data_IF_965355848813
#
_entry.id   IF_965355848813
#
_cell.length_a   1.000
_cell.length_b   1.000
_cell.length_c   1.000
_cell.angle_alpha   90.00
_cell.angle_beta   90.00
_cell.angle_gamma   90.00
#
_symmetry.space_group_name_H-M   'P 1'
#
loop_
_entity.id
_entity.type
_entity.pdbx_description
1 polymer ?
#
# COMPACT_ATOMS: atom_id res chain seq x y z
N UNK A 1 21.44 -5.69 -76.83
CA UNK A 1 20.69 -6.03 -76.35
C UNK A 1 20.68 -6.52 -75.01
N UNK A 2 20.55 -5.52 -74.20
CA UNK A 2 19.97 -5.70 -72.72
C UNK A 2 19.26 -6.73 -71.59
N UNK A 3 19.74 -7.22 -70.34
CA UNK A 3 19.36 -8.45 -70.30
C UNK A 3 18.39 -7.21 -69.02
N UNK A 4 17.46 -7.85 -68.63
CA UNK A 4 16.63 -7.43 -67.74
C UNK A 4 16.27 -8.34 -66.54
N UNK A 5 17.12 -7.87 -65.40
CA UNK A 5 17.06 -9.07 -64.58
C UNK A 5 15.54 -8.38 -63.42
N UNK A 6 14.82 -8.99 -63.04
CA UNK A 6 13.55 -8.72 -62.39
C UNK A 6 13.98 -9.35 -61.00
N UNK A 7 13.97 -8.03 -59.92
CA UNK A 7 14.39 -8.59 -58.35
C UNK A 7 12.37 -9.45 -57.78
N UNK A 8 12.45 -10.05 -56.95
CA UNK A 8 11.52 -10.63 -56.67
C UNK A 8 11.42 -10.16 -55.07
N UNK A 9 10.61 -9.23 -54.85
CA UNK A 9 10.86 -8.63 -53.10
C UNK A 9 9.82 -9.52 -52.41
N UNK A 10 10.61 -10.72 -51.79
CA UNK A 10 9.46 -11.51 -51.26
C UNK A 10 9.02 -10.70 -49.59
N UNK A 11 8.11 -10.29 -49.52
CA UNK A 11 7.77 -9.31 -48.03
C UNK A 11 7.03 -10.46 -47.13
N UNK A 12 7.99 -10.93 -45.86
CA UNK A 12 7.92 -11.58 -45.08
C UNK A 12 6.93 -10.77 -44.03
N UNK A 13 5.41 -10.67 -44.20
CA UNK A 13 4.55 -10.64 -43.21
C UNK A 13 5.11 -11.42 -41.51
N UNK A 14 5.44 -10.32 -40.43
CA UNK A 14 5.80 -11.09 -39.15
C UNK A 14 4.85 -10.62 -38.38
N UNK A 15 4.13 -12.15 -38.55
CA UNK A 15 2.60 -12.37 -37.52
C UNK A 15 3.21 -12.14 -35.46
N UNK A 16 3.20 -10.70 -35.36
CA UNK A 16 3.05 -10.42 -33.91
C UNK A 16 2.13 -11.41 -33.07
N UNK A 17 2.75 -13.02 -33.09
CA UNK A 17 1.49 -13.26 -32.08
C UNK A 17 1.31 -12.58 -30.56
N UNK A 18 0.46 -11.92 -30.09
CA UNK A 18 0.14 -11.40 -29.03
C UNK A 18 0.10 -12.49 -27.93
N UNK A 19 0.71 -12.91 -27.34
CA UNK A 19 0.33 -13.92 -26.17
C UNK A 19 -0.40 -13.10 -25.60
N UNK A 20 -1.66 -13.29 -25.64
CA UNK A 20 -2.82 -13.26 -24.23
C UNK A 20 -2.35 -14.24 -23.25
N UNK A 21 -1.89 -13.19 -21.91
CA UNK A 21 -1.60 -14.21 -20.47
C UNK A 21 -2.95 -14.65 -20.12
N UNK A 22 -3.32 -15.83 -20.11
CA UNK A 22 -4.83 -16.46 -19.58
C UNK A 22 -4.85 -16.02 -17.91
N UNK A 23 -5.98 -15.03 -17.49
CA UNK A 23 -6.28 -14.98 -16.60
C UNK A 23 -6.48 -16.37 -15.55
N UNK A 24 -4.99 -16.57 -14.55
CA UNK A 24 -5.18 -17.77 -13.64
C UNK A 24 -6.65 -17.21 -12.64
N UNK A 25 -7.72 -18.33 -12.72
CA UNK A 25 -8.36 -17.95 -11.40
C UNK A 25 -8.18 -19.11 -10.11
N UNK A 26 -8.67 -19.10 -9.07
CA UNK A 26 -8.27 -19.69 -7.83
C UNK A 26 -9.30 -20.55 -7.86
N UNK A 27 -9.34 -21.59 -6.52
CA UNK A 27 -10.15 -22.68 -6.51
C UNK A 27 -11.90 -22.09 -6.41
N UNK A 28 -11.94 -20.94 -5.67
CA UNK A 28 -13.13 -19.89 -6.03
C UNK A 28 -13.97 -19.06 -7.31
N UNK A 29 -12.84 -19.00 -8.61
CA UNK A 29 -13.02 -18.69 -9.83
C UNK A 29 -12.94 -17.24 -10.21
N UNK A 30 -11.98 -16.42 -8.88
CA UNK A 30 -11.72 -15.13 -8.43
C UNK A 30 -9.98 -14.96 -9.38
N UNK A 31 -9.50 -13.91 -9.89
CA UNK A 31 -8.55 -13.67 -10.52
C UNK A 31 -7.65 -13.58 -9.33
N UNK A 32 -6.21 -14.16 -10.04
CA UNK A 32 -4.73 -14.35 -9.07
C UNK A 32 -3.75 -13.53 -9.09
N UNK A 33 -4.58 -12.59 -10.46
CA UNK A 33 -3.85 -11.31 -11.33
C UNK A 33 -5.04 -10.43 -10.96
N UNK A 34 -4.54 -9.18 -10.93
CA UNK A 34 -5.06 -7.75 -11.26
C UNK A 34 -4.12 -6.97 -11.50
N UNK A 35 -4.57 -6.64 -13.44
CA UNK A 35 -3.70 -5.63 -13.77
C UNK A 35 -4.27 -4.46 -13.44
N UNK A 36 -3.53 -3.37 -12.71
CA UNK A 36 -3.17 -1.88 -12.64
C UNK A 36 -3.61 -1.33 -13.69
N UNK A 37 -2.05 -1.33 -15.00
CA UNK A 37 -1.95 -0.30 -15.87
C UNK A 37 -1.26 -1.30 -16.58
N UNK A 38 -1.23 -1.11 -18.23
CA UNK A 38 -0.51 -1.57 -19.27
C UNK A 38 0.82 0.02 -19.70
N UNK A 39 0.04 1.29 -19.27
CA UNK A 39 0.83 1.97 -19.45
C UNK A 39 2.33 2.13 -18.89
N UNK A 40 3.55 2.77 -18.98
CA UNK A 40 4.79 2.43 -18.44
C UNK A 40 4.77 3.64 -17.21
N UNK A 41 5.57 3.27 -16.61
CA UNK A 41 5.95 4.10 -15.43
C UNK A 41 5.08 4.65 -14.39
N UNK A 42 4.14 3.68 -14.03
CA UNK A 42 2.84 3.37 -13.39
C UNK A 42 3.61 3.26 -11.96
N UNK A 43 4.65 2.35 -11.19
CA UNK A 43 5.11 1.97 -10.38
C UNK A 43 3.85 1.63 -9.74
N UNK A 44 3.01 0.98 -8.81
CA UNK A 44 1.44 1.20 -8.24
C UNK A 44 2.58 0.73 -7.17
N UNK A 45 1.96 1.28 -5.42
CA UNK A 45 1.96 1.77 -4.16
C UNK A 45 1.59 1.13 -3.17
N UNK A 46 0.16 2.19 -3.07
CA UNK A 46 -0.74 1.48 -1.92
C UNK A 46 -2.15 0.85 -3.10
N UNK A 47 -2.75 -0.01 -1.87
CA UNK A 47 -3.84 -0.58 -1.75
C UNK A 47 -4.68 -0.49 -0.84
N UNK A 48 -6.13 -0.44 -1.10
CA UNK A 48 -7.45 -0.55 -0.23
C UNK A 48 -8.58 -1.52 -1.01
N UNK A 49 -8.93 -2.44 -0.79
CA UNK A 49 -10.11 -2.94 -0.83
C UNK A 49 -11.10 -2.73 0.67
N UNK A 50 -12.50 -2.07 -0.05
CA UNK A 50 -13.81 -2.07 0.89
C UNK A 50 -14.03 -3.69 0.64
N UNK A 51 -15.38 -3.57 2.05
CA UNK A 51 -16.17 -4.77 2.11
C UNK A 51 -17.15 -4.97 0.92
N UNK A 52 -17.31 -3.88 0.17
CA UNK A 52 -18.51 -4.05 -0.92
C UNK A 52 -17.41 -5.11 -2.26
N UNK A 53 -15.92 -5.41 -1.87
CA UNK A 53 -15.06 -5.59 -2.57
C UNK A 53 -14.78 -4.62 -3.78
N UNK A 54 -14.92 -3.26 -3.77
CA UNK A 54 -14.14 -2.19 -5.07
C UNK A 54 -12.67 -1.85 -4.15
N UNK A 55 -11.49 -1.68 -5.31
CA UNK A 55 -10.41 -2.08 -4.96
C UNK A 55 -10.11 -0.12 -5.05
N UNK A 56 -9.06 0.15 -4.89
CA UNK A 56 -8.18 1.11 -4.96
C UNK A 56 -6.69 0.96 -5.11
N UNK A 57 -6.14 1.25 -5.96
CA UNK A 57 -4.15 1.41 -6.28
C UNK A 57 -4.20 2.56 -6.38
N UNK A 58 -2.66 3.07 -5.80
CA UNK A 58 -2.25 4.51 -6.33
C UNK A 58 -0.94 4.13 -7.26
N UNK A 59 -0.07 4.75 -7.65
CA UNK A 59 1.12 4.99 -8.46
C UNK A 59 1.60 6.16 -7.48
N UNK A 60 3.06 5.38 -7.13
CA UNK A 60 4.30 5.91 -7.16
C UNK A 60 4.87 7.10 -8.41
N UNK A 61 5.18 6.28 -9.68
CA UNK A 61 5.37 6.86 -10.86
C UNK A 61 4.27 7.40 -11.08
N UNK A 62 3.39 8.46 -11.25
CA UNK A 62 2.72 9.13 -11.85
C UNK A 62 1.60 9.79 -10.72
N UNK A 63 1.01 9.64 -9.99
CA UNK A 63 0.11 10.00 -8.63
C UNK A 63 -0.76 9.79 -8.60
N UNK A 64 -1.37 9.03 -10.16
CA UNK A 64 -2.51 8.87 -10.62
C UNK A 64 -2.85 7.71 -9.34
N UNK A 65 -4.47 7.52 -9.36
CA UNK A 65 -5.64 5.77 -8.45
C UNK A 65 -5.67 5.41 -9.61
N UNK A 66 -6.15 4.13 -9.23
CA UNK A 66 -6.65 3.61 -9.70
C UNK A 66 -7.73 2.89 -9.38
N UNK A 67 -9.33 1.91 -10.43
CA UNK A 67 -10.27 1.75 -9.01
C UNK A 67 -10.60 0.02 -10.35
N UNK A 68 -10.68 -0.70 -9.32
CA UNK A 68 -11.32 -1.81 -9.93
C UNK A 68 -12.18 -2.36 -8.97
N UNK A 69 -12.92 -3.89 -9.09
CA UNK A 69 -13.31 -4.85 -7.99
C UNK A 69 -13.08 -5.54 -7.79
N UNK A 70 -12.85 -6.73 -6.50
CA UNK A 70 -12.84 -8.08 -6.59
C UNK A 70 -13.47 -9.22 -7.70
N UNK A 71 -12.91 -9.80 -8.05
CA UNK A 71 -13.75 -10.49 -9.30
C UNK A 71 -13.55 -9.93 -10.80
N UNK A 72 -13.11 -8.52 -11.00
CA UNK A 72 -12.51 -8.36 -12.54
C UNK A 72 -11.33 -7.95 -11.82
N UNK A 73 -10.71 -8.66 -13.47
CA UNK A 73 -9.04 -8.96 -13.51
C UNK A 73 -8.28 -7.32 -13.57
N UNK A 74 -8.50 -6.26 -14.23
CA UNK A 74 -8.73 -5.10 -14.99
C UNK A 74 -8.84 -4.39 -13.88
N UNK A 75 -8.42 -3.11 -13.29
CA UNK A 75 -8.53 -1.82 -12.95
C UNK A 75 -8.85 -0.80 -14.08
N UNK A 76 -9.07 0.28 -13.88
CA UNK A 76 -9.40 1.29 -14.55
C UNK A 76 -8.77 2.75 -14.23
N UNK A 77 -8.57 3.65 -14.32
CA UNK A 77 -8.10 5.29 -13.77
C UNK A 77 -9.19 5.61 -12.95
N UNK A 78 -9.03 5.85 -11.70
CA UNK A 78 -9.77 6.59 -11.08
C UNK A 78 -10.01 8.15 -11.20
N UNK A 79 -10.64 8.68 -11.99
CA UNK A 79 -10.75 10.49 -12.04
C UNK A 79 -11.20 10.59 -11.00
N UNK A 80 -9.89 10.97 -10.16
CA UNK A 80 -9.81 11.87 -9.05
C UNK A 80 -9.60 13.19 -9.40
N UNK A 81 -10.44 14.56 -8.98
CA UNK A 81 -9.82 15.85 -9.13
C UNK A 81 -8.82 16.01 -8.43
N UNK A 82 -7.65 16.86 -9.28
CA UNK A 82 -6.29 17.16 -8.56
C UNK A 82 -5.60 16.30 -8.37
N UNK A 83 -5.43 15.19 -8.67
CA UNK A 83 -4.60 14.19 -8.46
C UNK A 83 -3.04 14.05 -9.68
N UNK A 84 -3.79 14.40 -10.68
CA UNK A 84 -3.00 15.32 -11.67
C UNK A 84 -1.89 16.08 -11.63
N UNK A 85 -1.79 16.69 -10.93
CA UNK A 85 -1.05 17.91 -10.17
C UNK A 85 0.13 17.19 -9.52
N UNK A 86 -0.17 16.07 -8.92
CA UNK A 86 0.69 15.42 -7.78
C UNK A 86 1.46 14.37 -8.91
N UNK A 87 2.89 14.31 -8.52
CA UNK A 87 4.37 13.43 -9.10
C UNK A 87 4.11 11.70 -8.65
N UNK A 88 3.30 12.07 -7.40
CA UNK A 88 3.29 10.11 -6.44
C UNK A 88 2.42 10.70 -5.56
N UNK A 89 1.46 9.32 -5.57
CA UNK A 89 0.85 8.67 -4.74
C UNK A 89 1.14 7.74 -4.20
N UNK A 90 1.33 7.12 -2.71
CA UNK A 90 1.60 6.14 -2.28
C UNK A 90 0.45 5.73 -1.40
N UNK A 91 0.27 5.92 -0.30
CA UNK A 91 -0.57 5.46 0.60
C UNK A 91 -2.27 5.53 0.31
N UNK A 92 -2.92 4.57 0.00
CA UNK A 92 -4.29 4.63 -0.13
C UNK A 92 -5.57 3.89 0.87
N UNK A 93 -6.18 4.49 1.58
CA UNK A 93 -7.51 4.11 2.44
C UNK A 93 -8.65 4.63 2.27
N UNK A 94 -9.27 4.16 2.42
CA UNK A 94 -10.93 4.58 2.87
C UNK A 94 -11.73 4.43 3.94
N UNK A 95 -12.57 5.11 3.93
CA UNK A 95 -13.35 5.56 5.10
C UNK A 95 -14.60 4.37 5.08
N UNK A 96 -15.47 4.14 5.75
CA UNK A 96 -16.74 3.43 5.64
C UNK A 96 -17.30 4.27 5.20
N UNK A 97 -17.47 5.42 4.39
CA UNK A 97 -18.32 6.27 4.16
C UNK A 97 -18.22 6.16 2.00
N UNK A 98 -17.09 5.02 2.14
CA UNK A 98 -16.16 5.13 0.97
C UNK A 98 -15.42 6.76 0.46
N UNK A 99 -15.09 7.39 1.05
CA UNK A 99 -14.05 8.49 0.58
C UNK A 99 -12.65 8.02 0.60
N UNK A 100 -11.97 8.26 -0.31
CA UNK A 100 -10.46 8.06 -0.25
C UNK A 100 -9.40 8.50 0.04
N UNK A 101 -9.12 8.56 0.67
CA UNK A 101 -7.76 9.11 1.56
C UNK A 101 -6.23 8.86 0.61
N UNK A 102 -5.74 9.63 0.35
CA UNK A 102 -4.19 9.36 -0.75
C UNK A 102 -3.45 10.55 0.13
N UNK A 103 -2.06 9.56 0.02
CA UNK A 103 -0.36 10.59 0.27
C UNK A 103 0.23 10.69 -0.56
N UNK A 104 1.13 11.37 -0.64
CA UNK A 104 2.51 11.18 -1.28
C UNK A 104 3.02 12.91 -2.07
N UNK A 105 3.81 12.55 -2.04
CA UNK A 105 4.84 14.13 -1.61
C UNK A 105 4.69 14.37 -0.29
N UNK A 106 4.16 16.36 -0.41
CA UNK A 106 3.73 16.69 0.76
C UNK A 106 2.08 16.59 1.08
N UNK A 107 1.41 15.99 0.35
CA UNK A 107 0.04 16.13 0.84
C UNK A 107 -1.17 14.86 0.60
N UNK A 108 -1.96 15.00 2.14
CA UNK A 108 -3.18 14.35 1.86
C UNK A 108 -4.26 14.96 1.32
N UNK A 109 -4.88 14.04 0.44
CA UNK A 109 -6.11 14.29 -0.64
C UNK A 109 -7.04 13.22 -0.13
N UNK A 110 -8.59 13.86 -0.19
CA UNK A 110 -9.77 13.31 -0.09
C UNK A 110 -10.68 13.40 -0.84
N UNK A 111 -11.07 11.98 -1.75
CA UNK A 111 -11.97 12.05 -2.45
C UNK A 111 -13.16 11.22 -2.31
N UNK A 112 -14.16 11.73 -2.75
CA UNK A 112 -15.49 10.99 -2.77
C UNK A 112 -15.37 9.65 -3.50
N UNK A 113 -16.04 8.77 -3.54
CA UNK A 113 -16.29 7.66 -4.40
C UNK A 113 -16.43 7.82 -5.46
N UNK A 114 -17.02 9.25 -6.25
CA UNK A 114 -17.20 9.54 -7.54
C UNK A 114 -16.08 10.37 -8.15
N UNK A 115 -14.52 10.47 -7.44
CA UNK A 115 -13.70 11.34 -7.41
C UNK A 115 -13.97 12.67 -7.74
N UNK A 116 -14.75 13.11 -6.88
CA UNK A 116 -14.97 14.57 -6.07
C UNK A 116 -13.48 15.17 -5.01
N UNK A 117 -12.83 16.41 -5.18
CA UNK A 117 -12.30 16.72 -4.38
C UNK A 117 -12.77 16.90 -2.99
N UNK A 118 -13.18 16.52 -2.01
CA UNK A 118 -13.50 17.12 -0.60
C UNK A 118 -12.06 18.07 0.33
N UNK A 119 -11.09 17.66 0.05
CA UNK A 119 -10.04 18.13 1.56
C UNK A 119 -8.42 17.86 0.36
N UNK A 120 -7.66 19.05 0.59
CA UNK A 120 -5.96 18.78 0.23
C UNK A 120 -5.64 19.31 1.40
N UNK A 121 -4.58 18.70 2.22
CA UNK A 121 -4.10 19.11 3.63
C UNK A 121 -2.79 18.74 3.32
N UNK A 122 -1.87 20.13 2.83
CA UNK A 122 -0.22 19.89 3.04
C UNK A 122 0.84 19.78 4.36
N UNK A 123 1.27 19.06 4.28
CA UNK A 123 2.37 18.89 5.26
C UNK A 123 2.94 20.52 5.70
N UNK A 124 3.67 20.65 6.93
CA UNK A 124 4.64 21.53 7.24
C UNK A 124 6.36 20.92 6.52
N UNK A 125 6.94 21.52 6.42
CA UNK A 125 8.40 21.15 6.52
C UNK A 125 8.35 20.37 8.24
N UNK A 126 9.28 18.96 8.03
CA UNK A 126 9.85 18.48 8.99
C UNK A 126 11.00 18.61 9.52
N UNK A 127 11.84 18.16 10.83
CA UNK A 127 12.69 18.20 11.21
C UNK A 127 13.75 18.02 10.07
N UNK A 128 13.85 17.42 9.37
CA UNK A 128 15.00 16.87 8.31
C UNK A 128 14.39 17.64 6.56
N UNK A 129 13.57 18.59 6.94
CA UNK A 129 13.34 19.64 5.31
C UNK A 129 11.98 19.04 4.80
N UNK A 130 11.81 18.73 3.55
CA UNK A 130 10.20 18.79 3.12
C UNK A 130 10.00 17.62 3.37
N UNK A 131 8.36 17.04 3.74
CA UNK A 131 8.10 15.94 3.87
C UNK A 131 8.05 15.41 1.99
N UNK A 132 8.24 13.92 2.60
CA UNK A 132 7.61 12.81 1.71
C UNK A 132 7.20 11.83 2.39
N UNK A 133 5.51 12.35 2.04
CA UNK A 133 4.06 11.28 3.16
C UNK A 133 4.06 9.97 1.95
N UNK A 134 4.30 9.27 3.13
CA UNK A 134 4.15 7.42 2.77
C UNK A 134 3.28 6.51 2.87
N UNK A 135 2.60 6.60 3.79
CA UNK A 135 1.51 5.75 4.08
C UNK A 135 0.50 6.42 5.03
N UNK A 136 -0.77 6.45 5.73
CA UNK A 136 -1.81 6.26 6.40
C UNK A 136 -2.60 5.57 6.81
N UNK A 137 -3.12 5.48 8.35
CA UNK A 137 -4.22 5.28 8.50
C UNK A 137 -5.53 5.79 9.09
N UNK A 138 -6.67 5.43 9.04
CA UNK A 138 -8.02 6.24 9.33
C UNK A 138 -8.76 5.85 10.95
N UNK A 139 -8.61 6.48 11.80
CA UNK A 139 -9.32 6.24 12.84
C UNK A 139 -10.43 6.61 12.94
N UNK A 140 -11.37 6.47 14.25
CA UNK A 140 -12.66 7.42 14.29
C UNK A 140 -12.55 8.73 14.10
N UNK A 141 -11.56 9.27 14.81
CA UNK A 141 -11.22 10.82 15.46
C UNK A 141 -10.25 11.42 14.44
N UNK A 142 -9.47 10.78 13.65
CA UNK A 142 -8.21 11.44 13.40
C UNK A 142 -7.72 10.46 11.68
N UNK A 143 -6.28 11.08 11.10
CA UNK A 143 -6.06 10.20 9.89
C UNK A 143 -4.50 10.55 10.67
N UNK A 144 -3.49 9.38 10.85
CA UNK A 144 -2.28 9.69 10.91
C UNK A 144 -1.64 8.95 9.95
N UNK A 145 -0.34 9.72 9.00
CA UNK A 145 0.28 9.54 8.35
C UNK A 145 1.97 9.60 8.64
N UNK A 146 2.49 8.91 7.72
CA UNK A 146 3.99 8.73 8.10
C UNK A 146 4.79 9.84 6.82
N UNK A 147 6.12 10.57 7.44
CA UNK A 147 6.89 10.75 6.64
C UNK A 147 8.20 10.01 6.47
N UNK A 148 8.21 9.61 5.17
CA UNK A 148 9.42 8.58 5.00
C UNK A 148 10.77 9.89 4.79
N UNK A 149 10.96 10.92 4.52
CA UNK A 149 11.93 11.89 4.87
C UNK A 149 12.38 12.55 5.94
N UNK A 150 11.09 12.06 7.02
CA UNK A 150 11.32 12.55 8.13
C UNK A 150 11.13 11.23 8.93
N UNK A 151 11.22 11.61 10.66
CA UNK A 151 11.14 10.53 11.66
C UNK A 151 9.95 10.86 12.47
N UNK A 152 8.50 11.33 11.39
CA UNK A 152 7.33 12.30 12.18
C UNK A 152 6.31 11.68 11.70
N UNK A 153 5.23 11.44 12.27
CA UNK A 153 3.78 11.36 12.14
C UNK A 153 3.32 11.97 12.59
N UNK A 154 2.44 12.39 11.35
CA UNK A 154 1.68 13.53 11.16
C UNK A 154 0.30 13.21 11.65
N UNK A 155 -1.18 13.57 11.67
CA UNK A 155 -2.33 13.99 12.40
C UNK A 155 -2.77 14.60 11.69
N UNK A 156 -3.90 14.71 11.10
CA UNK A 156 -5.54 15.28 10.87
C UNK A 156 -6.71 14.80 11.76
N UNK A 157 -7.18 15.69 12.66
CA UNK A 157 -8.48 15.57 13.09
C UNK A 157 -9.57 15.33 12.12
N UNK A 158 -10.35 14.00 12.62
CA UNK A 158 -11.54 14.52 11.37
C UNK A 158 -13.06 14.36 12.86
N UNK A 159 -13.45 15.22 11.83
CA UNK A 159 -15.33 15.47 12.17
C UNK A 159 -16.26 15.70 11.21
N UNK A 160 -16.74 14.79 11.67
CA UNK A 160 -17.84 14.37 10.48
C UNK A 160 -17.28 13.77 9.13
N UNK A 161 -17.06 14.83 7.99
CA UNK A 161 -16.75 14.80 7.00
C UNK A 161 -15.68 15.78 6.62
N UNK A 162 -14.89 16.88 7.69
CA UNK A 162 -13.99 17.63 7.79
C UNK A 162 -12.85 17.26 8.54
N UNK A 163 -11.53 17.07 7.27
CA UNK A 163 -10.50 16.82 7.68
C UNK A 163 -9.69 18.11 7.98
N UNK A 164 -9.23 18.14 9.49
CA UNK A 164 -8.55 19.54 10.22
C UNK A 164 -7.30 19.30 9.33
N UNK A 165 -6.44 20.28 9.84
CA UNK A 165 -4.66 21.09 9.24
C UNK A 165 -4.09 19.35 9.74
N UNK A 166 -3.38 19.20 8.50
CA UNK A 166 -2.25 18.15 8.73
C UNK A 166 -0.86 18.71 9.02
N UNK A 167 -0.69 17.90 10.69
CA UNK A 167 0.27 18.61 11.39
C UNK A 167 1.14 17.65 12.12
N UNK A 168 2.38 17.82 12.25
CA UNK A 168 2.85 16.90 13.00
C UNK A 168 2.73 16.97 14.62
N UNK A 169 2.47 15.26 14.83
CA UNK A 169 1.88 14.97 15.94
C UNK A 169 2.65 14.11 17.08
N UNK A 170 3.80 13.02 16.46
CA UNK A 170 4.89 12.80 16.93
C UNK A 170 6.24 12.51 16.59
N UNK A 171 7.56 12.76 16.50
CA UNK A 171 8.76 12.95 16.14
C UNK A 171 9.14 11.44 17.74
N UNK A 172 9.06 10.52 16.54
CA UNK A 172 9.24 8.78 17.14
C UNK A 172 11.08 9.22 17.63
N UNK A 173 12.09 10.45 17.17
CA UNK A 173 13.09 10.22 17.78
C UNK A 173 13.30 10.43 19.59
N UNK A 174 12.43 10.96 19.69
CA UNK A 174 12.31 11.49 21.22
C UNK A 174 12.82 10.55 21.85
N UNK A 175 12.21 9.47 21.39
CA UNK A 175 12.20 7.37 22.50
C UNK A 175 13.44 7.36 22.27
N UNK A 176 13.92 7.27 21.25
CA UNK A 176 15.34 6.79 20.84
C UNK A 176 16.49 7.62 19.93
N UNK A 177 16.89 8.54 21.31
CA UNK A 177 17.54 9.59 20.30
C UNK A 177 19.09 8.64 19.96
N UNK A 178 19.36 7.77 20.24
CA UNK A 178 20.51 6.84 19.61
C UNK A 178 20.40 6.97 18.09
N UNK A 179 19.13 6.75 17.46
CA UNK A 179 19.05 6.56 16.04
C UNK A 179 19.02 7.76 15.66
N UNK A 180 19.94 7.75 14.43
CA UNK A 180 20.39 8.89 13.31
C UNK A 180 19.29 9.37 12.64
N UNK A 181 18.38 10.67 12.83
CA UNK A 181 16.90 11.30 11.93
C UNK A 181 16.91 10.71 10.69
N UNK A 182 17.95 10.70 9.43
CA UNK A 182 17.57 10.31 8.19
C UNK A 182 17.73 8.75 8.22
N UNK A 183 17.34 8.16 9.09
CA UNK A 183 17.50 6.38 8.77
C UNK A 183 16.16 5.88 9.74
N UNK A 184 15.61 7.08 10.01
CA UNK A 184 13.98 6.14 10.50
C UNK A 184 13.12 5.94 9.45
N UNK A 185 12.97 6.62 8.19
CA UNK A 185 12.19 5.86 6.83
C UNK A 185 11.01 5.30 7.25
N UNK A 186 9.69 6.07 7.84
CA UNK A 186 8.86 5.67 8.51
C UNK A 186 8.21 5.26 7.01
N UNK A 187 7.29 4.21 7.38
CA UNK A 187 6.51 3.19 6.38
C UNK A 187 4.72 3.15 6.52
N UNK A 188 4.35 1.91 6.51
CA UNK A 188 3.68 1.55 6.41
C UNK A 188 3.22 1.61 8.09
N UNK A 189 1.70 1.87 8.26
CA UNK A 189 0.90 2.22 9.27
C UNK A 189 -0.25 1.88 9.88
N UNK A 190 -1.01 0.98 10.62
CA UNK A 190 -2.10 0.67 11.10
C UNK A 190 -2.51 1.00 12.82
N UNK A 191 -3.88 0.97 12.93
CA UNK A 191 -3.93 1.21 14.48
C UNK A 191 -4.62 -0.08 14.51
N UNK A 192 -5.22 -0.23 15.77
CA UNK A 192 -6.09 -1.31 16.34
C UNK A 192 -7.30 -0.64 15.92
N UNK A 193 -8.33 -1.90 16.62
CA UNK A 193 -9.87 -1.47 15.64
C UNK A 193 -10.09 -0.24 16.98
N UNK A 194 -9.74 0.01 18.00
CA UNK A 194 -10.24 0.93 18.56
C UNK A 194 -9.56 2.42 18.62
N UNK A 195 -8.61 2.48 17.94
CA UNK A 195 -7.67 3.44 17.47
C UNK A 195 -6.70 4.13 18.47
N UNK A 196 -6.48 3.39 19.57
CA UNK A 196 -6.27 3.43 20.52
C UNK A 196 -4.20 2.86 20.93
N UNK A 197 -3.89 2.22 19.80
CA UNK A 197 -2.38 2.01 19.41
C UNK A 197 -2.41 1.70 17.84
N UNK A 198 -1.09 2.56 17.48
CA UNK A 198 -0.65 2.40 16.24
C UNK A 198 0.35 2.00 16.34
N UNK A 199 0.78 0.65 14.78
CA UNK A 199 1.79 0.11 15.07
C UNK A 199 2.41 1.57 13.65
N UNK A 200 3.61 1.36 13.80
CA UNK A 200 4.43 2.22 12.48
C UNK A 200 5.60 1.31 12.08
N UNK A 201 6.04 1.01 10.84
CA UNK A 201 6.78 0.77 10.58
C UNK A 201 8.34 1.45 9.78
N UNK A 202 9.06 1.24 10.18
CA UNK A 202 10.35 2.01 9.81
C UNK A 202 11.27 1.21 9.10
N UNK A 203 11.63 1.38 7.92
CA UNK A 203 12.69 0.48 7.13
C UNK A 203 14.19 0.63 7.76
N UNK A 204 14.29 2.12 7.62
CA UNK A 204 15.57 2.27 8.51
C UNK A 204 16.67 2.25 9.70
N UNK A 205 15.34 1.58 10.57
CA UNK A 205 15.37 0.90 12.26
C UNK A 205 15.10 -0.63 12.18
N UNK A 206 14.82 -0.84 10.72
CA UNK A 206 14.52 -2.55 10.53
C UNK A 206 13.37 -3.06 11.70
N UNK A 207 12.01 -2.56 12.21
CA UNK A 207 11.06 -2.33 12.86
C UNK A 207 10.28 -2.03 12.86
N UNK A 208 8.95 -2.42 13.79
CA UNK A 208 7.55 -2.18 14.04
C UNK A 208 7.65 -1.40 15.28
N UNK A 209 7.33 -0.29 15.12
CA UNK A 209 7.08 0.47 16.84
C UNK A 209 6.09 0.99 16.98
N UNK A 210 5.37 0.71 17.89
CA UNK A 210 3.95 0.19 18.61
C UNK A 210 4.03 2.00 19.29
N UNK A 211 2.59 2.61 18.99
CA UNK A 211 2.69 3.91 19.31
C UNK A 211 0.86 3.86 20.62
N UNK A 212 1.18 4.64 21.51
CA UNK A 212 0.10 4.61 22.13
C UNK A 212 -0.55 6.14 21.68
N UNK A 213 -1.91 6.20 21.49
CA UNK A 213 -2.01 7.35 20.87
C UNK A 213 -2.22 8.41 21.95
N UNK A 214 -3.21 8.13 22.84
CA UNK A 214 -3.01 9.03 24.32
C UNK A 214 -1.81 9.36 25.09
N UNK A 215 -1.07 8.41 25.01
CA UNK A 215 0.43 9.16 26.02
C UNK A 215 1.23 10.08 25.16
N UNK A 216 1.22 9.27 23.76
CA UNK A 216 2.66 8.73 22.59
C UNK A 216 3.49 8.24 22.87
N UNK A 217 3.50 7.60 23.83
CA UNK A 217 4.08 6.30 24.41
C UNK A 217 5.36 5.66 23.21
N UNK A 218 6.38 5.69 22.84
CA UNK A 218 6.72 4.40 21.82
C UNK A 218 7.70 3.76 22.36
N UNK A 219 7.33 2.34 21.87
CA UNK A 219 7.94 1.23 22.02
C UNK A 219 8.39 0.09 20.35
N UNK A 220 8.88 -0.67 20.53
CA UNK A 220 9.74 -1.20 19.65
C UNK A 220 8.59 -2.83 20.05
N UNK A 221 7.92 -2.98 18.83
CA UNK A 221 7.43 -4.39 18.90
C UNK A 221 8.45 -5.33 19.03
N UNK A 222 8.01 -6.50 19.59
CA UNK A 222 9.21 -7.50 19.61
C UNK A 222 9.01 -8.72 19.09
N UNK A 223 9.61 -9.23 17.85
CA UNK A 223 8.96 -10.19 16.79
C UNK A 223 10.22 -11.37 17.00
N UNK A 224 10.58 -11.36 17.85
CA UNK A 224 11.85 -12.57 17.66
C UNK A 224 13.08 -11.42 17.42
N UNK A 225 14.34 -12.56 16.93
CA UNK A 225 15.40 -11.78 17.14
C UNK A 225 15.84 -11.30 15.44
N UNK A 226 14.64 -11.23 14.46
CA UNK A 226 14.83 -11.00 13.18
C UNK A 226 14.72 -9.67 12.68
N UNK A 227 15.34 -9.15 12.28
CA UNK A 227 15.21 -7.29 11.99
C UNK A 227 14.04 -7.69 10.79
N UNK A 228 12.97 -6.69 11.19
CA UNK A 228 11.53 -6.46 10.35
C UNK A 228 11.01 -5.35 10.34
N UNK A 229 11.46 -4.74 9.21
CA UNK A 229 11.30 -3.22 9.16
C UNK A 229 10.29 -3.50 7.43
N UNK A 230 9.08 -3.86 7.57
CA UNK A 230 8.51 -4.11 6.70
C UNK A 230 7.97 -2.88 6.16
N UNK A 231 7.50 -2.55 4.38
CA UNK A 231 7.03 -1.72 3.56
C UNK A 231 5.72 -1.06 4.07
N UNK A 232 4.48 -1.89 3.47
CA UNK A 232 3.04 -2.26 3.99
C UNK A 232 3.00 -3.04 5.00
N UNK A 233 1.34 -2.59 5.55
CA UNK A 233 0.47 -3.45 6.62
C UNK A 233 -0.31 -3.47 6.83
N UNK A 234 -0.79 -4.53 6.93
CA UNK A 234 -2.59 -4.80 7.65
C UNK A 234 -2.51 -5.34 8.79
N UNK A 235 -3.15 -4.85 9.84
CA UNK A 235 -3.26 -5.48 11.39
C UNK A 235 -5.25 -5.88 11.35
N UNK A 236 -5.01 -7.02 11.50
CA UNK A 236 -6.33 -7.92 11.46
C UNK A 236 -6.55 -8.42 12.82
N UNK A 237 -6.99 -7.79 13.82
CA UNK A 237 -7.42 -8.54 15.22
C UNK A 237 -5.86 -8.32 16.08
N UNK A 238 -5.23 -9.16 16.25
CA UNK A 238 -3.99 -9.43 16.13
C UNK A 238 -2.58 -10.04 15.63
N UNK A 239 -3.65 -10.56 14.17
CA UNK A 239 -2.62 -10.97 12.90
C UNK A 239 -1.97 -10.08 12.46
N UNK A 240 -0.93 -9.66 12.19
CA UNK A 240 -0.08 -8.70 11.66
C UNK A 240 0.55 -8.96 10.35
N UNK A 241 0.03 -8.56 9.24
CA UNK A 241 -0.11 -8.38 7.78
C UNK A 241 1.40 -7.85 7.23
N UNK A 242 2.58 -7.93 7.27
CA UNK A 242 3.59 -7.15 6.68
C UNK A 242 4.69 -7.25 5.21
N UNK A 243 4.43 -6.41 4.23
CA UNK A 243 5.16 -6.36 3.10
C UNK A 243 6.75 -6.36 3.59
N UNK A 244 7.63 -7.26 3.39
CA UNK A 244 9.03 -7.16 3.28
C UNK A 244 9.72 -7.10 2.05
N UNK A 245 10.42 -6.09 2.11
CA UNK A 245 11.16 -6.32 0.37
C UNK A 245 12.60 -5.32 0.80
N UNK A 246 12.90 -5.36 1.85
CA UNK A 246 14.53 -4.47 1.86
C UNK A 246 14.66 -5.40 3.04
N UNK A 247 16.11 -6.23 2.72
CA UNK A 247 16.62 -7.00 3.44
C UNK A 247 16.59 -7.96 3.97
N UNK A 248 15.09 -8.44 3.26
CA UNK A 248 14.58 -10.02 3.43
C UNK A 248 14.03 -10.47 1.85
N UNK A 249 13.89 -11.91 2.10
CA UNK A 249 13.08 -12.45 0.38
C UNK A 249 11.91 -11.50 0.42
N UNK A 250 11.53 -11.13 -0.75
CA UNK A 250 10.46 -10.29 -1.38
C UNK A 250 8.72 -11.07 -0.78
N UNK A 251 8.28 -10.84 0.15
CA UNK A 251 6.65 -11.55 0.36
C UNK A 251 6.05 -10.33 1.52
N UNK A 252 5.13 -11.56 1.53
CA UNK A 252 4.24 -11.48 2.94
C UNK A 252 4.43 -12.34 4.26
N UNK A 253 4.80 -11.47 5.22
CA UNK A 253 5.26 -11.84 6.54
C UNK A 253 4.10 -11.88 7.37
N UNK A 254 3.25 -12.91 8.21
CA UNK A 254 2.45 -13.03 8.76
C UNK A 254 2.59 -13.29 10.44
N UNK A 255 1.86 -12.28 11.02
CA UNK A 255 2.88 -12.47 12.82
C UNK A 255 1.48 -12.54 13.70
N UNK A 256 1.37 -13.27 14.28
CA UNK A 256 0.74 -13.31 15.72
C UNK A 256 1.09 -12.30 16.86
N UNK A 257 0.19 -11.57 17.28
CA UNK A 257 1.05 -10.63 18.22
C UNK A 257 0.09 -10.83 19.64
N UNK A 258 0.64 -10.42 20.68
CA UNK A 258 0.08 -10.88 22.01
C UNK A 258 -0.92 -9.46 22.08
N UNK A 259 -1.75 -9.61 22.93
CA UNK A 259 -3.15 -8.68 23.11
C UNK A 259 -2.80 -7.21 23.41
N UNK A 260 -1.66 -6.86 23.83
CA UNK A 260 -0.94 -6.00 23.98
C UNK A 260 -0.09 -4.87 23.26
N UNK A 261 -0.15 -6.02 21.91
CA UNK A 261 0.25 -5.93 20.50
C UNK A 261 2.15 -5.59 21.15
N UNK A 262 2.51 -5.76 21.91
CA UNK A 262 4.22 -5.60 22.30
C UNK A 262 5.57 -6.58 21.84
N UNK A 263 4.72 -7.82 21.76
CA UNK A 263 5.62 -8.84 20.84
C UNK A 263 4.32 -9.74 20.30
N UNK A 264 5.43 -10.78 19.13
CA UNK A 264 4.70 -11.21 18.33
C UNK A 264 5.62 -12.53 17.76
N UNK A 265 4.95 -13.36 17.26
CA UNK A 265 6.24 -14.98 16.52
C UNK A 265 5.46 -14.63 14.92
N UNK A 266 6.63 -14.64 13.97
CA UNK A 266 6.28 -14.33 12.44
C UNK A 266 6.09 -16.34 12.22
N UNK A 267 4.69 -16.22 11.92
CA UNK A 267 4.21 -17.73 11.70
C UNK A 267 4.32 -17.97 10.45
N UNK A 268 4.08 -17.69 9.52
CA UNK A 268 3.80 -17.74 7.81
C UNK A 268 5.06 -16.64 7.27
N UNK A 269 5.59 -16.93 5.59
CA UNK A 269 6.15 -16.48 5.35
C UNK A 269 5.97 -16.61 4.05
N UNK A 270 5.53 -15.71 2.87
CA UNK A 270 4.86 -16.03 1.67
C UNK A 270 5.61 -15.39 0.77
N UNK A 271 6.73 -15.96 0.61
CA UNK A 271 7.49 -15.72 -0.75
C UNK A 271 7.60 -16.38 -2.02
N UNK A 272 7.98 -15.73 -3.38
CA UNK A 272 7.67 -16.62 -4.39
C UNK A 272 8.22 -15.23 -5.44
N UNK A 273 7.79 -16.01 -6.60
CA UNK A 273 8.47 -15.22 -8.22
C UNK A 273 7.28 -14.56 -8.74
N UNK A 274 5.89 -15.01 -7.81
CA UNK A 274 5.23 -14.36 -7.84
C UNK A 274 4.49 -12.51 -7.34
N UNK A 275 5.70 -12.33 -6.56
CA UNK A 275 6.25 -11.30 -6.15
C UNK A 275 7.39 -10.21 -6.68
N UNK A 276 7.19 -9.20 -7.20
CA UNK A 276 7.70 -8.19 -8.36
C UNK A 276 7.77 -6.92 -7.48
N UNK A 277 8.88 -6.97 -6.44
CA UNK A 277 8.83 -5.48 -5.37
C UNK A 277 7.60 -5.72 -4.84
N UNK A 278 7.22 -6.50 -4.10
CA UNK A 278 5.65 -6.16 -3.29
C UNK A 278 5.91 -4.73 -2.07
N UNK A 279 4.95 -3.72 -2.36
CA UNK A 279 5.32 -3.07 -1.39
C UNK A 279 3.92 -2.95 -0.32
N UNK A 280 2.95 -3.00 -0.97
CA UNK A 280 1.54 -3.15 0.53
C UNK A 280 0.66 -4.16 0.26
N UNK A 281 -0.17 -4.19 0.92
CA UNK A 281 -1.06 -5.34 0.75
C UNK A 281 -2.88 -4.53 1.19
N UNK A 282 -3.95 -5.44 0.28
CA UNK A 282 -5.16 -5.51 1.42
C UNK A 282 -5.41 -6.77 1.68
N UNK A 283 -6.02 -6.76 2.60
CA UNK A 283 -7.19 -8.36 2.94
C UNK A 283 -8.36 -7.60 2.69
N UNK A 284 -9.01 -8.66 1.99
CA UNK A 284 -10.51 -8.69 2.03
C UNK A 284 -10.78 -10.21 1.87
N UNK A 285 -12.13 -10.48 2.42
CA UNK A 285 -12.84 -11.98 2.81
C UNK A 285 -11.27 -12.78 3.52
N UNK A 286 -10.88 -13.55 3.26
CA UNK A 286 -9.88 -15.26 3.06
C UNK A 286 -8.80 -14.84 1.81
N UNK A 287 -8.56 -13.62 1.42
CA UNK A 287 -7.62 -13.09 0.45
C UNK A 287 -6.85 -11.82 0.87
N UNK A 288 -5.48 -12.08 0.91
CA UNK A 288 -4.84 -10.74 0.64
C UNK A 288 -4.30 -10.62 -1.02
N UNK A 289 -4.86 -9.18 -1.27
CA UNK A 289 -3.97 -8.36 -2.79
C UNK A 289 -2.79 -7.83 -2.24
N UNK A 290 -1.60 -8.28 -2.98
CA UNK A 290 -0.57 -7.84 -2.99
C UNK A 290 0.03 -7.18 -4.24
N UNK A 291 0.13 -6.02 -3.98
CA UNK A 291 0.97 -4.93 -5.12
C UNK A 291 2.29 -4.89 -5.51
N UNK A 292 2.22 -5.21 -6.83
CA UNK A 292 4.03 -5.38 -7.48
C UNK A 292 4.10 -4.54 -7.88
N UNK A 293 5.29 -3.35 -6.97
CA UNK A 293 5.75 -1.95 -7.30
C UNK A 293 6.82 -1.86 -8.64
N UNK A 294 7.64 -2.94 -9.12
CA UNK A 294 8.60 -2.48 -9.40
C UNK A 294 9.70 -1.58 -9.43
N UNK A 295 9.52 -1.21 -8.06
CA UNK A 295 9.88 0.32 -7.42
C UNK A 295 11.88 0.07 -7.95
N UNK A 296 12.27 -0.62 -8.17
CA UNK A 296 13.33 -0.92 -7.85
C UNK A 296 14.00 -1.22 -9.73
N UNK A 297 13.76 -1.42 -10.44
CA UNK A 297 13.19 -1.77 -12.22
C UNK A 297 12.70 0.04 -13.15
N UNK A 298 12.98 1.28 -12.19
CA UNK A 298 12.34 2.30 -12.88
C UNK A 298 12.62 2.33 -14.30
N UNK A 299 11.83 2.46 -14.96
CA UNK A 299 10.48 2.84 -15.35
C UNK A 299 9.56 1.78 -14.79
N UNK A 300 9.93 -0.02 -14.96
CA UNK A 300 9.79 -0.78 -14.43
C UNK A 300 8.72 -1.39 -15.88
N UNK A 301 8.69 -2.56 -16.55
CA UNK A 301 8.12 -3.26 -17.15
C UNK A 301 6.33 -3.49 -17.22
N UNK A 302 5.24 -3.07 -18.22
CA UNK A 302 4.10 -3.33 -17.75
C UNK A 302 3.85 -4.56 -18.17
N UNK A 303 3.45 -5.19 -17.95
CA UNK A 303 1.44 -4.92 -17.26
C UNK A 303 2.06 -4.57 -15.95
N UNK A 304 1.60 -3.50 -15.27
CA UNK A 304 1.48 -3.86 -13.52
C UNK A 304 0.69 -4.37 -12.99
N UNK A 305 0.73 -5.22 -11.72
CA UNK A 305 0.04 -6.16 -11.19
C UNK A 305 -0.62 -5.82 -9.68
N UNK A 306 -1.55 -6.50 -8.97
CA UNK A 306 -1.66 -6.74 -7.89
C UNK A 306 -1.80 -7.96 -8.08
N UNK A 307 -1.50 -8.93 -6.91
CA UNK A 307 -1.15 -10.35 -6.98
C UNK A 307 -2.45 -11.00 -6.02
N UNK A 308 -3.16 -11.69 -6.00
CA UNK A 308 -3.78 -12.00 -5.34
C UNK A 308 -3.60 -13.66 -4.39
N UNK A 309 -3.62 -13.48 -3.40
CA UNK A 309 -3.31 -14.76 -2.71
C UNK A 309 -4.38 -15.52 -1.60
N UNK A 310 -4.39 -16.72 -1.25
CA UNK A 310 -5.44 -17.12 -0.06
C UNK A 310 -3.82 -16.79 1.14
N UNK A 311 -5.05 -16.30 2.27
CA UNK A 311 -5.30 -15.88 3.61
C UNK A 311 -4.61 -17.48 4.17
N UNK A 312 -3.48 -17.62 4.74
CA UNK A 312 -3.72 -18.90 5.22
C UNK A 312 -3.70 -19.16 6.59
N UNK A 313 -4.02 -18.13 7.14
CA UNK A 313 -4.46 -17.92 9.05
C UNK A 313 -6.20 -17.36 8.89
N UNK A 314 -7.00 -17.64 7.94
CA UNK A 314 -8.53 -16.95 7.39
C UNK A 314 -9.06 -18.44 8.31
N UNK A 315 -10.22 -17.83 9.16
CA UNK A 315 -11.24 -18.97 9.83
C UNK A 315 -12.20 -18.65 9.08
N UNK A 316 -13.00 -19.78 8.99
CA UNK A 316 -14.44 -19.59 8.62
C UNK A 316 -15.43 -18.88 8.85
N UNK A 317 -14.82 -18.58 10.30
CA UNK A 317 -15.70 -17.61 10.98
C UNK A 317 -15.72 -15.94 10.18
N UNK A 318 -14.30 -15.75 9.91
CA UNK A 318 -13.82 -14.73 9.52
C UNK A 318 -14.78 -14.01 8.07
N UNK A 319 -15.24 -15.29 7.38
CA UNK A 319 -16.20 -15.07 5.89
C UNK A 319 -17.64 -15.09 6.65
N UNK A 320 -17.84 -15.47 7.08
CA UNK A 320 -19.41 -15.49 7.65
C UNK A 320 -19.58 -13.93 8.26
N UNK A 321 -18.87 -13.13 8.28
CA UNK A 321 -19.40 -11.72 9.29
C UNK A 321 -19.59 -10.91 8.38
N UNK A 322 -19.58 -11.07 7.34
CA UNK A 322 -20.36 -9.82 6.02
C UNK A 322 -22.31 -9.89 6.16
N UNK A 323 -22.75 -10.44 6.63
CA UNK A 323 -24.37 -10.31 6.75
C UNK A 323 -24.51 -10.40 8.46
N UNK A 324 -24.29 -9.02 8.88
CA UNK A 324 -25.08 -8.85 10.24
C UNK A 324 -25.00 -7.32 10.63
N UNK A 325 -25.74 -6.51 9.92
CA UNK A 325 -25.67 -4.98 10.54
C UNK A 325 -25.24 -4.18 9.82
#
# INVERSE_FOLDING_TARGET
>A
MPVTTRLLCLGASILLAVAGQTAHADAHGLPTTYVVSRDPGILPEGITVQRNGTMYVSSDGTGRLFRGRVGNSDLQPFAAQGVEARQSTRGVHTDNRGNVFSVGGTSLTVHNSRGRLLATRTAPDGPLGAPDLNDLVITKNAVYVTDWANPVVLRADLRGDRVGPLVPWLDIRSAFPQFPARYWLLNGIVADKAGTTLLVASNGTEAVWRVDTATRAVEQVQLGDASFGPDGMVLHGRTLYAVLNYGAPNGVYIAELSEDLRRGVVTHRLTGEQFDLPTTLARHDCRLYVVNSQADDRPGTPPYTVTAIDDPVCSDDDGRSGTAD
#
